data_IF_199459418435
#
_entry.id   IF_199459418435
#
_cell.length_a   1.000
_cell.length_b   1.000
_cell.length_c   1.000
_cell.angle_alpha   90.00
_cell.angle_beta   90.00
_cell.angle_gamma   90.00
#
_symmetry.space_group_name_H-M   'P 1'
#
loop_
_entity.id
_entity.type
_entity.pdbx_description
1 polymer ?
#
# COMPACT_ATOMS: atom_id res chain seq x y z
N UNK A 1 -14.63 15.87 8.57
CA UNK A 1 -15.33 15.42 9.87
C UNK A 1 -16.41 14.46 9.48
N UNK A 2 -16.08 13.29 10.22
CA UNK A 2 -16.93 11.72 9.85
C UNK A 2 -17.65 12.35 11.55
N UNK A 3 -18.81 12.19 11.54
CA UNK A 3 -20.03 12.81 12.51
C UNK A 3 -20.29 11.38 12.60
N UNK A 4 -20.01 10.63 13.73
CA UNK A 4 -20.89 8.80 14.05
C UNK A 4 -21.97 9.33 15.03
N UNK A 5 -23.39 8.74 14.91
CA UNK A 5 -24.70 9.17 15.08
C UNK A 5 -24.60 8.26 16.21
N UNK A 6 -25.05 8.94 17.86
CA UNK A 6 -24.61 7.87 18.74
C UNK A 6 -25.32 6.80 18.75
N UNK A 7 -26.86 6.79 18.25
CA UNK A 7 -27.37 5.40 18.32
C UNK A 7 -27.49 4.95 16.99
N UNK A 8 -27.11 3.81 16.49
CA UNK A 8 -27.35 3.03 15.04
C UNK A 8 -27.72 1.48 15.47
N UNK A 9 -28.59 1.25 14.72
CA UNK A 9 -28.98 -0.63 15.05
C UNK A 9 -27.59 -0.97 14.20
N UNK A 10 -26.92 -2.12 15.02
CA UNK A 10 -26.00 -3.07 13.75
C UNK A 10 -26.20 -3.22 12.76
N UNK A 11 -27.76 -3.06 11.65
CA UNK A 11 -27.86 -2.92 10.35
C UNK A 11 -27.63 -2.04 9.68
N UNK A 12 -28.13 -0.66 10.90
CA UNK A 12 -27.53 0.71 9.95
C UNK A 12 -25.56 0.99 10.04
N UNK A 13 -25.13 0.64 10.56
CA UNK A 13 -24.22 0.41 11.36
C UNK A 13 -23.20 -0.06 10.23
N UNK A 14 -23.60 -1.48 9.50
CA UNK A 14 -23.11 -2.27 8.64
C UNK A 14 -23.41 -1.49 7.40
N UNK A 15 -24.67 -0.96 6.95
CA UNK A 15 -24.97 -0.06 5.89
C UNK A 15 -23.83 1.64 5.73
N UNK A 16 -23.56 2.25 6.93
CA UNK A 16 -22.99 3.13 7.12
C UNK A 16 -21.35 3.16 6.74
N UNK A 17 -21.11 1.79 7.10
CA UNK A 17 -20.01 1.23 7.39
C UNK A 17 -19.45 1.12 5.87
N UNK A 18 -20.11 0.52 5.03
CA UNK A 18 -20.19 -0.15 3.62
C UNK A 18 -20.01 1.52 2.96
N UNK A 19 -21.26 2.23 3.14
CA UNK A 19 -21.01 3.50 2.29
C UNK A 19 -19.76 4.42 2.48
N UNK A 20 -19.37 4.65 4.04
CA UNK A 20 -18.12 5.18 3.84
C UNK A 20 -16.80 4.60 3.37
N UNK A 21 -17.21 3.47 3.30
CA UNK A 21 -15.80 2.44 2.90
C UNK A 21 -16.07 2.36 1.24
N UNK A 22 -16.77 3.01 0.95
CA UNK A 22 -17.07 3.15 -0.52
C UNK A 22 -16.52 4.27 -1.08
N UNK A 23 -17.20 5.26 0.01
CA UNK A 23 -16.90 6.97 -0.46
C UNK A 23 -15.17 7.00 -0.42
N UNK A 24 -14.39 6.42 0.81
CA UNK A 24 -13.69 6.21 1.01
C UNK A 24 -12.51 5.74 -0.58
N UNK A 25 -13.28 4.61 -0.81
CA UNK A 25 -12.57 4.13 -1.91
C UNK A 25 -12.86 4.64 -3.66
N UNK A 26 -13.91 5.56 -3.04
CA UNK A 26 -14.20 6.15 -4.45
C UNK A 26 -13.56 7.77 -4.27
N UNK A 27 -12.78 8.07 -3.48
CA UNK A 27 -12.10 9.35 -3.46
C UNK A 27 -10.40 9.54 -3.36
N UNK A 28 -10.12 8.44 -3.71
CA UNK A 28 -8.92 7.64 -3.90
C UNK A 28 -9.09 7.12 -5.35
N UNK A 29 -8.13 7.67 -6.85
CA UNK A 29 -7.66 7.51 -7.65
C UNK A 29 -7.76 5.92 -7.95
N UNK A 30 -8.61 5.41 -8.72
CA UNK A 30 -8.56 3.70 -8.84
C UNK A 30 -8.15 3.58 -10.08
N UNK A 31 -7.10 4.20 -10.59
CA UNK A 31 -6.20 4.13 -11.89
C UNK A 31 -5.04 2.68 -11.55
N UNK A 32 -5.49 1.79 -12.56
CA UNK A 32 -4.26 0.44 -12.26
C UNK A 32 -3.02 1.06 -13.08
N UNK A 33 -2.17 1.02 -12.37
CA UNK A 33 -1.09 1.45 -12.87
C UNK A 33 -0.11 0.28 -13.79
N UNK A 34 0.32 0.12 -14.90
CA UNK A 34 1.46 -0.65 -15.80
C UNK A 34 2.33 -0.80 -15.27
N UNK A 35 3.00 -1.67 -15.48
CA UNK A 35 4.53 -1.25 -15.37
C UNK A 35 5.60 -0.61 -15.36
N UNK A 36 5.31 0.34 -17.10
CA UNK A 36 6.15 1.05 -17.38
C UNK A 36 5.83 2.29 -16.44
N UNK A 37 4.59 2.74 -16.09
CA UNK A 37 4.35 3.77 -15.17
C UNK A 37 4.77 3.91 -13.84
N UNK A 38 4.86 2.26 -13.56
CA UNK A 38 5.30 2.05 -12.40
C UNK A 38 7.04 1.85 -12.26
N UNK A 39 7.72 1.80 -13.42
CA UNK A 39 8.93 1.98 -13.84
C UNK A 39 9.27 3.71 -13.24
N UNK A 40 8.86 4.28 -14.06
CA UNK A 40 8.87 6.00 -14.13
C UNK A 40 8.86 6.14 -12.63
N UNK A 41 7.29 6.02 -11.93
CA UNK A 41 6.74 6.16 -10.16
C UNK A 41 8.05 5.78 -9.87
N UNK A 42 8.93 4.71 -9.86
CA UNK A 42 10.53 4.19 -9.26
C UNK A 42 10.99 5.17 -9.24
N UNK A 43 11.76 5.87 -10.43
CA UNK A 43 12.67 6.61 -10.44
C UNK A 43 12.19 8.11 -9.96
N UNK A 44 11.46 8.81 -9.97
CA UNK A 44 10.48 9.82 -9.35
C UNK A 44 10.91 9.57 -7.93
N UNK A 45 10.16 8.51 -7.49
CA UNK A 45 10.48 8.51 -6.07
C UNK A 45 12.18 8.43 -5.86
N UNK A 46 13.11 7.68 -6.24
CA UNK A 46 14.18 7.30 -6.32
C UNK A 46 14.93 9.09 -6.07
N UNK A 47 14.51 9.70 -7.09
CA UNK A 47 15.01 11.12 -7.05
C UNK A 47 14.72 12.01 -5.69
N UNK A 48 13.45 12.41 -5.81
CA UNK A 48 13.00 12.54 -4.75
C UNK A 48 13.14 12.08 -3.12
N UNK A 49 13.80 11.11 -2.82
CA UNK A 49 13.48 10.70 -1.34
C UNK A 49 14.78 9.69 -1.48
N UNK A 50 15.59 9.23 -2.54
CA UNK A 50 16.79 8.86 -2.48
C UNK A 50 17.64 9.11 -2.79
N UNK A 51 17.58 10.68 -3.57
CA UNK A 51 18.68 11.52 -4.24
C UNK A 51 19.36 11.02 -5.62
N UNK A 52 17.87 10.01 -6.34
CA UNK A 52 18.72 9.37 -7.66
C UNK A 52 19.36 8.08 -7.56
N UNK A 53 19.39 7.90 -5.90
CA UNK A 53 21.10 6.45 -6.03
C UNK A 53 20.13 5.07 -6.06
N UNK A 54 18.83 4.78 -5.99
CA UNK A 54 18.25 3.54 -5.96
C UNK A 54 17.53 3.67 -7.54
N UNK A 55 18.62 2.92 -8.58
CA UNK A 55 18.44 2.73 -9.81
C UNK A 55 17.81 0.99 -10.21
N UNK A 56 16.61 0.70 -9.76
CA UNK A 56 16.58 -0.43 -10.30
C UNK A 56 16.41 -0.81 -11.97
N UNK A 57 17.03 -1.78 -11.93
CA UNK A 57 17.01 -2.78 -13.59
C UNK A 57 15.34 -3.22 -13.91
N UNK A 58 14.61 -2.80 -13.06
CA UNK A 58 13.17 -4.06 -13.62
C UNK A 58 12.01 -3.11 -12.15
N UNK A 59 11.19 -2.86 -12.37
CA UNK A 59 9.77 -3.08 -11.64
C UNK A 59 8.70 -3.43 -12.17
N UNK A 60 7.99 -4.65 -11.62
CA UNK A 60 6.66 -4.71 -12.53
C UNK A 60 6.15 -5.66 -10.79
N UNK A 61 4.50 -5.55 -11.98
CA UNK A 61 3.63 -5.98 -11.02
C UNK A 61 3.85 -7.45 -10.90
N UNK A 62 3.22 -8.60 -10.14
CA UNK A 62 2.94 -10.27 -9.98
C UNK A 62 1.95 -10.27 -9.05
N UNK A 63 1.59 -11.69 -9.73
CA UNK A 63 0.41 -12.13 -8.90
C UNK A 63 0.57 -13.49 -7.98
N UNK A 64 1.35 -13.50 -7.78
CA UNK A 64 2.26 -14.48 -7.43
C UNK A 64 2.78 -14.48 -5.83
N UNK A 65 2.57 -12.89 -5.27
CA UNK A 65 3.49 -12.73 -4.04
C UNK A 65 1.81 -12.64 -3.27
N UNK A 66 1.58 -13.17 -2.35
CA UNK A 66 0.29 -13.22 -1.54
C UNK A 66 0.54 -12.90 0.00
N UNK A 67 2.09 -13.14 0.54
CA UNK A 67 2.52 -13.12 1.83
C UNK A 67 2.78 -12.02 2.08
N UNK A 68 3.85 -10.71 1.07
CA UNK A 68 3.97 -9.97 1.39
C UNK A 68 3.96 -8.65 0.09
N UNK A 69 3.84 -7.31 0.59
CA UNK A 69 3.74 -6.68 -0.73
C UNK A 69 4.17 -5.60 -1.82
N UNK A 70 5.57 -6.56 -1.54
CA UNK A 70 6.89 -5.76 -2.73
C UNK A 70 7.71 -6.83 -2.13
N UNK A 71 8.65 -7.11 -2.84
CA UNK A 71 10.02 -7.43 -2.79
C UNK A 71 10.89 -6.75 -3.75
N UNK A 72 12.49 -6.84 -3.20
CA UNK A 72 13.86 -6.46 -3.96
C UNK A 72 14.42 -7.54 -4.14
N UNK A 73 15.57 -8.00 -5.35
CA UNK A 73 16.40 -8.66 -5.37
C UNK A 73 17.80 -7.77 -5.78
N UNK A 74 18.21 -7.15 -4.89
CA UNK A 74 19.75 -6.31 -5.19
C UNK A 74 20.81 -6.65 -5.92
N UNK A 75 20.95 -7.73 -6.03
CA UNK A 75 21.89 -8.22 -6.92
C UNK A 75 21.67 -8.27 -8.69
N UNK A 76 20.44 -8.25 -8.77
CA UNK A 76 19.86 -8.25 -9.97
C UNK A 76 19.01 -6.48 -9.94
N UNK A 77 18.58 -6.04 -9.24
CA UNK A 77 18.01 -4.76 -9.32
C UNK A 77 16.69 -4.79 -9.87
N UNK A 78 15.99 -6.13 -9.54
CA UNK A 78 14.97 -6.33 -9.83
C UNK A 78 13.89 -6.10 -8.69
N UNK A 79 12.63 -5.25 -9.03
CA UNK A 79 11.84 -4.86 -7.66
C UNK A 79 10.58 -5.52 -8.47
N UNK A 80 9.74 -6.16 -7.34
CA UNK A 80 8.27 -6.75 -7.73
C UNK A 80 7.50 -6.58 -6.93
N UNK A 81 6.40 -6.06 -7.08
CA UNK A 81 5.01 -5.44 -6.53
C UNK A 81 3.58 -6.57 -6.73
N UNK A 82 3.13 -7.00 -5.54
CA UNK A 82 2.10 -7.27 -5.77
C UNK A 82 1.02 -6.67 -6.27
N UNK A 83 0.16 -7.32 -7.04
CA UNK A 83 -0.95 -7.01 -7.69
C UNK A 83 -1.88 -6.65 -6.52
N UNK A 84 -2.16 -7.28 -5.27
CA UNK A 84 -2.88 -6.47 -4.44
C UNK A 84 -2.95 -5.37 -3.99
N UNK A 85 -1.54 -4.38 -4.05
CA UNK A 85 -1.58 -3.35 -4.09
C UNK A 85 -2.37 -2.15 -5.10
N UNK A 86 -2.89 -3.20 -6.00
CA UNK A 86 -3.75 -2.43 -7.14
C UNK A 86 -4.68 -1.63 -6.85
N UNK A 87 -5.90 -0.47 -6.78
CA UNK A 87 -6.68 -0.11 -6.20
C UNK A 87 -6.46 0.69 -4.80
N UNK A 88 -5.78 0.46 -4.31
CA UNK A 88 -5.28 0.90 -2.99
C UNK A 88 -4.31 2.26 -3.36
N UNK A 89 -4.61 3.42 -2.21
CA UNK A 89 -4.41 4.87 -2.23
C UNK A 89 -2.81 4.55 -2.78
N UNK A 90 -2.67 5.66 -3.30
CA UNK A 90 -1.54 5.79 -4.37
C UNK A 90 -0.02 6.42 -3.72
N UNK A 91 -0.46 6.82 -2.64
CA UNK A 91 0.51 6.97 -1.24
C UNK A 91 1.40 5.55 -0.76
N UNK A 92 0.20 4.72 -0.90
CA UNK A 92 0.51 3.11 -0.40
C UNK A 92 1.61 2.77 -0.97
N UNK A 93 0.72 2.64 -2.68
CA UNK A 93 1.93 2.10 -3.49
C UNK A 93 3.66 2.64 -3.43
N UNK A 94 3.15 4.14 -3.28
CA UNK A 94 4.48 5.00 -3.34
C UNK A 94 5.49 4.12 -2.36
N UNK A 95 4.49 3.98 -1.11
CA UNK A 95 5.14 3.51 -0.03
C UNK A 95 6.17 2.09 0.04
N UNK A 96 5.32 1.15 -0.50
CA UNK A 96 5.90 0.09 -0.91
C UNK A 96 7.07 -0.62 -1.86
N UNK A 97 6.40 0.73 -2.97
CA UNK A 97 7.78 1.06 -4.03
C UNK A 97 8.92 1.72 -3.56
N UNK A 98 8.91 2.62 -2.48
CA UNK A 98 9.84 3.04 -2.25
C UNK A 98 11.05 2.14 -0.80
N UNK A 99 9.69 1.69 -0.48
CA UNK A 99 10.24 0.34 0.72
C UNK A 99 11.52 -0.20 -0.18
N UNK A 100 10.99 -1.33 -1.46
CA UNK A 100 11.77 -1.83 -2.25
C UNK A 100 13.21 -1.29 -2.49
N UNK A 101 13.35 0.07 -3.41
CA UNK A 101 13.93 0.77 -3.65
C UNK A 101 15.07 0.84 -2.60
N UNK A 102 14.39 1.09 -1.28
CA UNK A 102 16.02 1.40 -0.12
C UNK A 102 16.42 0.09 0.23
N UNK A 103 15.68 -0.83 -0.17
CA UNK A 103 16.48 -2.18 0.04
C UNK A 103 17.57 -2.23 -1.18
N UNK A 104 18.05 -1.44 -2.49
CA UNK A 104 18.84 -2.00 -3.20
C UNK A 104 19.95 -0.88 -2.60
N UNK A 105 20.04 -0.30 -1.49
CA UNK A 105 21.12 0.68 -1.12
C UNK A 105 21.23 0.05 0.15
N UNK A 106 20.53 -0.44 1.14
CA UNK A 106 20.47 -0.78 2.60
C UNK A 106 19.86 -2.27 2.30
N UNK A 107 20.74 -3.46 3.47
CA UNK A 107 19.65 -4.52 3.19
C UNK A 107 19.02 -4.67 5.29
N UNK A 108 18.21 -5.38 4.83
CA UNK A 108 17.37 -5.33 6.25
C UNK A 108 16.66 -3.58 6.52
N UNK A 109 15.96 -4.13 8.14
CA UNK A 109 15.27 -2.80 8.03
C UNK A 109 15.90 -2.25 9.15
N UNK A 110 16.90 -1.92 9.53
CA UNK A 110 17.73 -1.36 10.78
C UNK A 110 17.50 0.05 10.50
N UNK A 111 18.17 0.87 11.36
CA UNK A 111 18.31 2.22 11.99
C UNK A 111 18.76 2.92 10.26
N UNK A 112 19.41 3.07 9.25
CA UNK A 112 20.00 3.38 8.40
C UNK A 112 18.97 3.54 7.27
N UNK A 113 18.03 2.15 7.09
CA UNK A 113 16.76 1.92 6.48
C UNK A 113 15.83 2.67 6.74
N UNK A 114 15.38 3.16 8.06
CA UNK A 114 14.57 4.58 8.42
C UNK A 114 14.51 5.15 7.87
N UNK A 115 15.58 5.90 7.89
CA UNK A 115 16.19 7.15 7.70
C UNK A 115 16.08 7.19 6.28
N UNK A 116 16.06 6.40 5.29
CA UNK A 116 15.50 6.49 4.26
C UNK A 116 14.28 6.61 3.67
N UNK A 117 13.53 5.87 4.99
CA UNK A 117 11.43 6.29 4.71
C UNK A 117 11.25 7.07 5.07
N UNK A 118 12.14 7.86 6.37
CA UNK A 118 11.72 9.26 6.95
C UNK A 118 11.40 10.22 5.78
N UNK A 119 12.68 9.80 4.64
CA UNK A 119 12.11 11.05 3.82
C UNK A 119 10.63 10.99 3.05
N UNK A 120 10.20 10.33 3.17
CA UNK A 120 8.40 10.26 2.47
C UNK A 120 7.56 10.61 3.44
N UNK A 121 6.64 11.64 3.18
CA UNK A 121 5.67 12.63 4.27
C UNK A 121 4.38 11.50 4.99
N UNK A 122 4.61 10.23 4.40
CA UNK A 122 3.61 9.50 3.88
C UNK A 122 3.26 8.15 4.92
N UNK A 123 4.78 7.84 5.29
CA UNK A 123 5.19 6.39 5.69
C UNK A 123 4.08 5.99 7.00
N UNK A 124 4.16 6.66 7.77
CA UNK A 124 3.34 6.15 8.87
C UNK A 124 2.02 6.22 8.67
N UNK A 125 1.12 6.80 7.89
CA UNK A 125 -0.35 6.59 7.28
C UNK A 125 -0.39 5.30 6.41
N UNK A 126 0.61 5.05 5.10
CA UNK A 126 1.09 4.07 4.37
C UNK A 126 1.03 2.73 5.68
N UNK A 127 1.98 2.64 6.80
CA UNK A 127 2.15 1.54 7.09
C UNK A 127 0.91 1.23 7.76
N UNK A 128 0.13 2.08 8.41
CA UNK A 128 -1.03 1.56 9.18
C UNK A 128 -2.00 1.43 8.18
N UNK A 129 -2.30 1.95 7.13
CA UNK A 129 -3.28 1.36 5.87
C UNK A 129 -3.04 -0.05 6.01
N UNK A 130 -1.49 -0.43 5.52
CA UNK A 130 -1.27 -2.22 5.27
C UNK A 130 -1.70 -2.76 5.78
N UNK A 131 -1.31 -2.70 7.95
CA UNK A 131 -1.87 -3.03 8.66
C UNK A 131 -3.31 -3.28 8.80
N UNK A 132 -3.97 -2.03 8.89
CA UNK A 132 -5.57 -2.46 8.69
C UNK A 132 -5.39 -3.22 8.15
N UNK A 133 -5.04 -3.69 6.93
CA UNK A 133 -5.83 -4.83 5.17
C UNK A 133 -5.08 -5.75 5.60
N UNK A 134 -3.98 -6.12 6.58
CA UNK A 134 -3.64 -7.51 6.93
C UNK A 134 -4.72 -7.53 8.02
N UNK A 135 -5.26 -7.12 9.46
CA UNK A 135 -6.10 -7.11 9.98
C UNK A 135 -6.83 -7.45 9.85
N UNK A 136 -7.91 -6.91 8.91
CA UNK A 136 -9.51 -7.36 8.43
C UNK A 136 -9.22 -8.78 7.17
N UNK A 137 -8.19 -8.66 6.60
CA UNK A 137 -7.63 -10.10 5.86
C UNK A 137 -8.14 -11.03 6.95
N UNK A 138 -7.74 -11.03 8.10
CA UNK A 138 -7.92 -12.12 9.62
C UNK A 138 -8.97 -11.80 10.12
N UNK A 139 -10.36 -10.85 10.22
CA UNK A 139 -11.22 -11.31 10.56
C UNK A 139 -12.47 -12.24 10.07
N UNK A 140 -12.91 -12.96 11.11
CA UNK A 140 -13.60 -14.03 10.73
C UNK A 140 -15.06 -13.31 9.61
N UNK A 141 -15.28 -13.54 8.48
CA UNK A 141 -15.99 -13.74 7.87
C UNK A 141 -17.51 -13.64 8.31
N UNK A 142 -17.69 -12.50 9.11
CA UNK A 142 -19.23 -12.37 9.83
C UNK A 142 -20.39 -13.41 8.73
N UNK A 143 -21.19 -14.19 8.84
CA UNK A 143 -22.15 -14.41 7.61
C UNK A 143 -23.22 -13.48 7.44
N UNK A 144 -23.34 -12.85 6.21
CA UNK A 144 -24.88 -12.24 6.09
C UNK A 144 -26.00 -12.66 7.01
N UNK A 145 -26.46 -12.31 7.95
CA UNK A 145 -27.43 -12.74 8.17
C UNK A 145 -28.57 -12.77 7.59
N UNK A 146 -29.00 -14.19 7.22
CA UNK A 146 -30.44 -14.62 6.36
C UNK A 146 -31.18 -13.29 7.27
N UNK A 147 -31.90 -12.80 6.33
CA UNK A 147 -33.10 -11.91 6.70
C UNK A 147 -34.19 -13.33 6.16
N UNK A 148 -34.97 -13.27 7.24
CA UNK A 148 -36.39 -13.79 7.21
C UNK A 148 -37.10 -13.03 6.76
#
# INVERSE_FOLDING_TARGET
>A
MVLIPARMSEAEEKRWVGVMLDKLAAQESKRVLGDAELAERAERLSEQHLAGKARPASVRWVTNQNTRWGSCTPAEGSIRLSHRLQGMPEYVVDYVLLHELAHLLVPGHGPRFWRLLEAYPRTERARGYLEGVVAADRLPHLPATRGE
#
